data_IF_752613360954
#
_entry.id   IF_752613360954
#
_cell.length_a   1.000
_cell.length_b   1.000
_cell.length_c   1.000
_cell.angle_alpha   90.00
_cell.angle_beta   90.00
_cell.angle_gamma   90.00
#
_symmetry.space_group_name_H-M   'P 1'
#
loop_
_entity.id
_entity.type
_entity.pdbx_description
1 polymer ?
#
# COMPACT_ATOMS: atom_id res chain seq x y z
N UNK A 1 -6.66 5.64 -17.36
CA UNK A 1 -5.96 4.68 -16.51
C UNK A 1 -4.98 3.89 -17.09
N UNK A 2 -4.14 4.10 -16.28
CA UNK A 2 -2.83 3.05 -17.13
C UNK A 2 -2.65 1.70 -16.32
N UNK A 3 -2.60 0.62 -17.22
CA UNK A 3 -2.35 -0.90 -16.58
C UNK A 3 -1.04 -1.72 -16.57
N UNK A 4 -0.38 -1.91 -15.65
CA UNK A 4 0.67 -3.75 -16.20
C UNK A 4 0.82 -4.45 -15.62
N UNK A 5 0.72 -5.40 -16.70
CA UNK A 5 0.55 -6.76 -15.86
C UNK A 5 1.43 -7.69 -15.86
N UNK A 6 1.73 -9.06 -15.36
CA UNK A 6 2.54 -9.81 -15.99
C UNK A 6 2.07 -11.21 -16.71
N UNK A 7 2.04 -11.56 -17.58
CA UNK A 7 1.87 -12.77 -18.36
C UNK A 7 1.43 -13.85 -17.20
N UNK A 8 0.42 -14.18 -16.41
CA UNK A 8 0.38 -15.39 -15.40
C UNK A 8 -0.83 -15.64 -15.52
N UNK A 9 -1.32 -17.07 -15.62
CA UNK A 9 -2.02 -17.82 -15.16
C UNK A 9 -3.33 -18.23 -14.32
N UNK A 10 -2.13 -18.32 -13.39
CA UNK A 10 -2.17 -19.01 -11.69
C UNK A 10 -1.59 -17.68 -11.24
N UNK A 11 -2.52 -17.83 -9.61
CA UNK A 11 -1.32 -17.51 -8.03
C UNK A 11 -1.40 -18.95 -7.71
N UNK A 12 -0.35 -19.15 -6.80
CA UNK A 12 -0.01 -20.03 -5.83
C UNK A 12 0.81 -19.16 -4.38
N UNK A 13 0.15 -18.91 -3.53
CA UNK A 13 1.08 -18.28 -2.59
C UNK A 13 0.41 -19.37 -1.00
N UNK A 14 1.78 -20.43 -0.35
CA UNK A 14 1.54 -20.68 0.74
C UNK A 14 1.26 -20.01 1.33
N UNK A 15 1.84 -18.64 1.82
CA UNK A 15 1.46 -17.83 2.74
C UNK A 15 0.21 -17.40 3.05
N UNK A 16 -0.33 -16.66 1.71
CA UNK A 16 -1.88 -16.39 2.21
C UNK A 16 -3.23 -17.72 1.83
N UNK A 17 -2.08 -18.89 1.41
CA UNK A 17 -3.06 -19.72 1.38
C UNK A 17 -3.84 -19.58 0.08
N UNK A 18 -3.96 -18.90 -1.10
CA UNK A 18 -4.32 -18.50 -1.54
C UNK A 18 -3.86 -19.31 -2.85
N UNK A 19 -4.75 -19.90 -4.06
CA UNK A 19 -4.53 -20.84 -5.16
C UNK A 19 -5.60 -20.57 -5.95
N UNK A 20 -5.39 -20.08 -7.20
CA UNK A 20 -6.79 -20.06 -7.59
C UNK A 20 -6.42 -19.40 -9.66
N UNK A 21 -7.04 -19.82 -10.66
CA UNK A 21 -6.94 -19.22 -12.33
C UNK A 21 -6.92 -17.95 -12.44
N UNK A 22 -6.26 -17.17 -12.79
CA UNK A 22 -6.58 -15.81 -13.18
C UNK A 22 -6.87 -15.49 -15.16
N UNK A 23 -8.35 -15.06 -15.29
CA UNK A 23 -8.38 -14.76 -16.80
C UNK A 23 -7.24 -13.66 -17.02
N UNK A 24 -6.83 -13.80 -18.21
CA UNK A 24 -6.18 -13.14 -19.41
C UNK A 24 -7.10 -12.05 -19.17
N UNK A 25 -8.26 -12.04 -19.70
CA UNK A 25 -9.01 -11.16 -20.05
C UNK A 25 -9.81 -9.90 -18.85
N UNK A 26 -9.51 -10.40 -17.73
CA UNK A 26 -10.38 -9.92 -16.22
C UNK A 26 -9.79 -8.13 -16.34
N UNK A 27 -8.37 -7.83 -16.98
CA UNK A 27 -8.05 -6.22 -16.83
C UNK A 27 -9.02 -5.52 -17.90
N UNK A 28 -9.49 -5.94 -18.97
CA UNK A 28 -10.64 -5.39 -19.22
C UNK A 28 -11.58 -4.60 -18.94
N UNK A 29 -12.12 -5.49 -17.65
CA UNK A 29 -13.26 -4.79 -16.50
C UNK A 29 -12.62 -3.67 -16.49
N UNK A 30 -11.43 -2.92 -15.88
CA UNK A 30 -11.12 -1.60 -16.05
C UNK A 30 -11.22 -0.84 -17.34
N UNK A 31 -11.43 -1.16 -18.56
CA UNK A 31 -10.92 -0.24 -19.68
C UNK A 31 -10.00 0.53 -19.87
N UNK A 32 -9.08 0.03 -19.95
CA UNK A 32 -7.22 0.91 -19.69
C UNK A 32 -7.07 1.81 -20.79
N UNK A 33 -6.84 2.70 -21.12
CA UNK A 33 -6.58 3.72 -22.07
C UNK A 33 -4.92 3.14 -22.53
N UNK A 34 -4.20 2.67 -21.71
CA UNK A 34 -2.81 1.36 -22.14
C UNK A 34 -2.98 0.54 -20.88
N UNK A 35 -2.07 -0.25 -21.79
CA UNK A 35 -2.02 -1.31 -21.13
C UNK A 35 -0.76 -2.10 -21.38
N UNK A 36 0.75 -2.30 -20.59
CA UNK A 36 1.62 -3.13 -20.75
C UNK A 36 1.52 -4.51 -20.14
N UNK A 37 2.37 -5.41 -20.89
CA UNK A 37 2.46 -7.19 -20.43
C UNK A 37 3.87 -7.30 -20.48
N UNK A 38 4.82 -8.04 -19.38
CA UNK A 38 6.23 -8.64 -19.31
C UNK A 38 5.79 -9.69 -18.76
N UNK A 39 6.90 -10.98 -19.23
CA UNK A 39 7.09 -11.98 -18.59
C UNK A 39 7.65 -11.95 -17.47
N UNK A 40 6.76 -12.47 -15.83
CA UNK A 40 7.48 -12.33 -14.55
C UNK A 40 8.70 -12.63 -14.92
N UNK A 41 9.49 -13.81 -14.96
CA UNK A 41 10.97 -14.28 -14.80
C UNK A 41 11.86 -13.68 -15.51
N UNK A 42 11.57 -12.48 -16.36
CA UNK A 42 12.54 -12.51 -17.47
C UNK A 42 13.12 -11.18 -17.06
N UNK A 43 12.23 -10.42 -16.06
CA UNK A 43 12.51 -8.86 -15.00
C UNK A 43 12.85 -9.43 -14.20
N UNK A 44 13.05 -10.51 -13.42
CA UNK A 44 13.42 -11.04 -12.28
C UNK A 44 15.16 -10.87 -12.31
N UNK A 45 15.90 -11.59 -13.61
CA UNK A 45 16.76 -11.87 -13.86
C UNK A 45 17.41 -10.72 -14.27
N UNK A 46 17.24 -9.56 -14.59
CA UNK A 46 17.65 -8.57 -15.24
C UNK A 46 17.63 -7.37 -13.71
N UNK A 47 17.06 -7.82 -12.59
CA UNK A 47 16.83 -6.96 -11.59
C UNK A 47 18.16 -7.18 -10.54
N UNK A 48 18.15 -5.86 -9.91
CA UNK A 48 18.68 -6.22 -8.50
C UNK A 48 18.16 -7.44 -7.29
N UNK A 49 17.89 -8.09 -7.71
CA UNK A 49 16.70 -9.25 -7.05
C UNK A 49 18.08 -10.23 -6.43
N UNK A 50 18.87 -10.50 -6.81
CA UNK A 50 20.31 -11.23 -5.97
C UNK A 50 20.97 -10.24 -5.12
N UNK A 51 21.02 -9.21 -5.28
CA UNK A 51 22.01 -8.22 -4.43
C UNK A 51 21.03 -8.18 -3.72
N UNK A 52 19.79 -7.67 -3.28
CA UNK A 52 18.49 -8.10 -2.44
C UNK A 52 18.70 -9.08 -1.40
N UNK A 53 18.64 -9.73 -2.29
CA UNK A 53 18.31 -11.43 -1.09
C UNK A 53 19.49 -11.16 -0.20
N UNK A 54 20.88 -11.13 -0.69
CA UNK A 54 22.12 -10.74 0.24
C UNK A 54 21.43 -10.01 2.36
N UNK A 55 20.38 -9.63 1.95
CA UNK A 55 19.93 -8.58 3.49
C UNK A 55 19.09 -9.32 4.01
N UNK A 56 18.84 -10.53 3.52
CA UNK A 56 18.16 -11.65 4.21
C UNK A 56 16.66 -11.43 3.88
N UNK A 57 15.83 -12.73 4.10
CA UNK A 57 14.47 -12.74 4.08
C UNK A 57 13.51 -12.58 5.46
N UNK A 58 13.15 -11.59 5.11
CA UNK A 58 12.01 -11.19 6.39
C UNK A 58 10.91 -11.70 6.85
N UNK A 59 10.49 -12.60 5.68
CA UNK A 59 9.19 -13.65 5.68
C UNK A 59 9.60 -14.93 5.75
N UNK A 60 11.06 -15.63 5.74
CA UNK A 60 11.26 -16.67 5.73
C UNK A 60 10.59 -17.70 4.57
N UNK A 61 10.18 -17.47 3.35
CA UNK A 61 9.80 -18.04 2.59
C UNK A 61 9.94 -18.36 1.46
N UNK A 62 11.67 -18.40 1.15
CA UNK A 62 12.59 -18.79 0.13
C UNK A 62 12.95 -17.36 -0.47
N UNK A 63 12.20 -16.35 -0.15
CA UNK A 63 12.46 -15.15 -0.87
C UNK A 63 11.10 -14.75 -1.38
N UNK A 64 10.13 -15.95 -1.75
CA UNK A 64 8.67 -15.80 -2.19
C UNK A 64 8.38 -14.63 -2.11
N UNK A 65 7.79 -13.97 -0.90
CA UNK A 65 6.92 -12.73 -1.07
C UNK A 65 8.10 -11.59 -1.86
N UNK A 66 9.93 -11.94 -1.33
CA UNK A 66 10.15 -10.01 -1.69
C UNK A 66 10.03 -10.48 -3.03
N UNK A 67 10.16 -11.62 -3.85
CA UNK A 67 9.71 -11.45 -5.33
C UNK A 67 8.88 -11.19 -5.80
N UNK A 68 7.39 -11.50 -4.77
CA UNK A 68 6.43 -10.55 -5.77
C UNK A 68 6.35 -9.30 -5.45
N UNK A 69 7.08 -8.95 -4.13
CA UNK A 69 7.18 -7.18 -4.09
C UNK A 69 8.06 -6.78 -5.25
N UNK A 70 8.92 -7.44 -5.93
CA UNK A 70 9.69 -6.67 -6.75
C UNK A 70 8.90 -6.65 -7.92
N UNK A 71 8.12 -7.78 -8.15
CA UNK A 71 6.90 -7.95 -9.15
C UNK A 71 6.67 -6.73 -9.37
N UNK A 72 5.32 -6.60 -8.49
CA UNK A 72 4.32 -5.39 -7.67
C UNK A 72 5.46 -3.93 -8.18
N UNK A 73 6.81 -3.43 -7.54
CA UNK A 73 7.47 -2.38 -7.47
C UNK A 73 7.79 -2.30 -8.73
N UNK A 74 8.28 -2.80 -10.03
CA UNK A 74 8.44 -2.93 -11.11
C UNK A 74 7.40 -2.51 -11.94
N UNK A 75 6.03 -3.26 -11.99
CA UNK A 75 4.66 -2.98 -12.61
C UNK A 75 4.94 -1.70 -11.73
N UNK A 76 4.56 -0.81 -10.82
CA UNK A 76 4.24 0.37 -10.04
C UNK A 76 5.39 1.36 -10.84
N UNK A 77 6.28 1.03 -11.10
CA UNK A 77 7.60 1.92 -11.93
C UNK A 77 6.87 2.14 -13.69
N UNK A 78 6.67 0.95 -14.22
CA UNK A 78 5.88 1.06 -15.47
C UNK A 78 4.61 1.73 -15.73
N UNK A 79 3.72 1.47 -14.42
CA UNK A 79 3.03 2.40 -14.72
C UNK A 79 2.73 3.92 -14.75
N UNK A 80 4.20 4.49 -14.02
CA UNK A 80 4.54 5.31 -13.23
C UNK A 80 4.96 6.36 -14.98
N UNK A 81 5.40 5.56 -15.22
CA UNK A 81 6.30 6.40 -16.49
C UNK A 81 5.30 6.59 -17.82
N UNK A 82 4.22 5.20 -17.99
CA UNK A 82 3.07 5.65 -18.67
C UNK A 82 2.43 6.61 -18.14
N UNK A 83 2.00 6.96 -17.27
CA UNK A 83 1.23 7.87 -16.33
C UNK A 83 2.18 9.81 -16.76
N UNK A 84 3.37 9.46 -16.59
CA UNK A 84 4.29 10.69 -16.61
C UNK A 84 4.35 11.36 -18.15
N UNK A 85 4.16 10.59 -18.93
CA UNK A 85 3.78 11.11 -20.40
C UNK A 85 2.49 12.09 -20.34
N UNK A 86 2.16 11.72 -19.69
CA UNK A 86 0.34 12.29 -19.94
C UNK A 86 0.56 14.33 -18.86
N UNK A 87 1.34 14.32 -18.50
CA UNK A 87 1.68 15.34 -17.18
C UNK A 87 0.71 15.43 -16.57
N UNK A 88 0.07 14.52 -15.79
CA UNK A 88 -0.58 14.87 -14.83
C UNK A 88 -0.59 15.84 -13.73
N UNK A 89 -1.74 16.01 -13.54
CA UNK A 89 -2.15 17.29 -12.15
C UNK A 89 -1.91 16.57 -10.93
N UNK A 90 -2.53 15.05 -11.14
CA UNK A 90 -2.60 14.14 -9.95
C UNK A 90 -2.72 12.65 -10.39
N UNK A 91 -2.25 11.96 -9.91
CA UNK A 91 -2.21 10.65 -9.68
C UNK A 91 -2.89 9.89 -8.92
N UNK A 92 -3.68 8.85 -8.49
CA UNK A 92 -4.34 7.78 -8.30
C UNK A 92 -3.71 6.37 -8.31
N UNK A 93 -2.71 6.12 -7.62
CA UNK A 93 -1.92 4.67 -7.68
C UNK A 93 -3.54 3.74 -6.87
N UNK A 94 -3.85 2.94 -7.65
CA UNK A 94 -4.96 2.05 -7.39
C UNK A 94 -4.33 0.47 -7.48
N UNK A 95 -4.49 -0.55 -6.41
CA UNK A 95 -4.64 -1.79 -6.44
C UNK A 95 -5.75 -2.38 -7.49
N UNK A 96 -5.75 -3.50 -8.07
CA UNK A 96 -6.62 -3.96 -8.73
C UNK A 96 -7.39 -4.93 -7.72
N UNK A 97 -6.44 -5.46 -6.85
CA UNK A 97 -7.12 -6.04 -5.68
C UNK A 97 -8.03 -5.81 -4.52
N UNK A 98 -8.09 -4.63 -4.80
CA UNK A 98 -9.31 -4.27 -3.71
C UNK A 98 -10.10 -3.47 -4.20
N UNK A 99 -11.25 -4.04 -3.01
CA UNK A 99 -12.78 -3.28 -2.84
C UNK A 99 -12.35 -2.19 -2.29
N UNK A 100 -12.83 -0.50 -2.77
CA UNK A 100 -12.45 0.75 -2.03
C UNK A 100 -13.87 0.89 -1.67
N UNK A 101 -14.21 1.10 0.02
CA UNK A 101 -15.40 1.11 0.93
C UNK A 101 -16.16 2.36 0.80
N UNK A 102 -15.13 3.29 0.91
CA UNK A 102 -15.50 4.86 1.12
C UNK A 102 -15.37 5.64 -0.41
N UNK A 103 -15.84 6.74 -0.77
CA UNK A 103 -15.55 7.81 -1.63
C UNK A 103 -13.98 8.73 -1.96
N UNK A 104 -13.52 8.54 -2.82
CA UNK A 104 -12.47 9.57 -2.61
C UNK A 104 -12.28 11.05 -3.41
N UNK A 105 -13.55 11.19 -3.61
CA UNK A 105 -14.16 12.81 -4.21
C UNK A 105 -13.54 13.64 -3.78
N UNK A 106 -13.44 13.76 -2.37
CA UNK A 106 -13.33 14.85 -1.40
C UNK A 106 -11.98 14.93 -1.70
N UNK A 107 -11.11 13.87 -1.26
CA UNK A 107 -9.79 13.80 -1.22
C UNK A 107 -9.07 14.51 -2.85
N UNK A 108 -9.70 13.66 -3.55
CA UNK A 108 -9.55 14.18 -5.13
C UNK A 108 -9.80 15.98 -5.40
N UNK A 109 -10.98 16.00 -5.25
CA UNK A 109 -10.38 17.90 -5.11
C UNK A 109 -10.03 18.47 -4.24
N UNK A 110 -9.97 18.32 -3.16
CA UNK A 110 -8.73 18.88 -2.55
C UNK A 110 -7.79 19.17 -2.44
N UNK A 111 -7.05 17.35 -3.19
CA UNK A 111 -5.56 17.60 -3.75
C UNK A 111 -5.21 18.59 -5.25
N UNK A 112 -6.75 18.11 -5.72
CA UNK A 112 -6.86 19.36 -6.75
C UNK A 112 -6.58 21.03 -6.47
N UNK A 113 -7.48 21.10 -5.42
CA UNK A 113 -7.35 22.66 -5.07
C UNK A 113 -6.12 23.14 -4.26
N UNK A 114 -5.44 22.35 -4.37
CA UNK A 114 -3.83 22.81 -3.05
C UNK A 114 -2.70 22.96 -4.92
N UNK A 115 -1.89 24.26 -4.35
CA UNK A 115 -0.59 24.40 -5.17
C UNK A 115 0.39 23.25 -5.13
N UNK A 116 0.14 22.85 -4.05
CA UNK A 116 1.33 22.19 -2.70
C UNK A 116 1.55 20.60 -3.12
N UNK A 117 2.82 20.02 -3.17
CA UNK A 117 2.69 18.75 -3.69
C UNK A 117 2.41 18.35 -2.24
N UNK A 118 1.25 17.03 -2.53
CA UNK A 118 0.82 16.33 -1.52
C UNK A 118 0.64 14.87 -1.80
N UNK A 119 0.95 14.26 -0.86
CA UNK A 119 1.31 12.38 -0.68
C UNK A 119 0.21 12.16 0.19
N UNK A 120 -1.35 11.95 -0.19
CA UNK A 120 -2.61 11.04 0.78
C UNK A 120 -2.34 9.46 0.69
N UNK A 121 -2.27 8.81 1.86
CA UNK A 121 -2.01 7.43 2.23
C UNK A 121 -2.99 7.03 3.08
N UNK A 122 -3.01 5.90 3.41
CA UNK A 122 -4.32 5.40 3.96
C UNK A 122 -3.74 5.34 5.84
N UNK A 123 -3.84 5.53 6.59
CA UNK A 123 -3.53 6.00 8.10
C UNK A 123 -4.29 4.58 8.65
N UNK A 124 -5.07 3.57 8.33
CA UNK A 124 -4.47 2.71 9.07
C UNK A 124 -3.91 1.30 8.35
N UNK A 125 -3.89 0.20 9.48
CA UNK A 125 -2.67 -0.91 9.54
C UNK A 125 -1.41 -0.74 8.79
N UNK A 126 -0.93 0.05 9.49
CA UNK A 126 0.20 0.32 9.36
C UNK A 126 1.99 -0.16 10.18
N UNK A 127 2.48 -1.17 9.09
CA UNK A 127 3.54 -2.27 9.89
C UNK A 127 4.87 -1.13 10.02
N UNK A 128 5.04 0.33 10.30
CA UNK A 128 6.17 0.69 10.81
C UNK A 128 7.11 1.41 9.74
N UNK A 129 6.18 1.64 8.65
CA UNK A 129 6.37 2.01 7.52
C UNK A 129 4.91 3.33 6.94
N UNK A 130 4.99 3.21 5.63
CA UNK A 130 3.65 3.64 5.29
C UNK A 130 2.99 3.06 4.33
N UNK A 131 1.59 3.10 4.23
CA UNK A 131 0.31 1.80 3.69
C UNK A 131 0.61 2.42 2.18
N UNK A 132 0.98 1.28 1.62
CA UNK A 132 0.97 1.29 -0.04
C UNK A 132 -0.72 1.16 -0.29
N UNK A 133 -1.33 0.45 0.13
CA UNK A 133 -2.69 -0.14 -1.02
C UNK A 133 -3.14 1.03 -1.66
N UNK A 134 -2.88 2.48 -1.49
CA UNK A 134 -3.76 3.10 -2.50
C UNK A 134 -2.85 4.52 -2.22
N UNK A 135 -2.77 5.50 -3.15
CA UNK A 135 -2.38 6.87 -2.88
C UNK A 135 -3.18 8.15 -3.54
N UNK A 136 -3.51 8.97 -3.23
CA UNK A 136 -3.80 10.32 -3.99
C UNK A 136 -2.58 10.81 -3.92
N UNK A 137 -2.31 11.98 -5.27
CA UNK A 137 -0.52 12.31 -5.43
C UNK A 137 -0.41 13.29 -6.45
N UNK A 138 -0.32 15.08 -5.69
CA UNK A 138 0.29 15.65 -6.87
C UNK A 138 1.63 16.03 -6.78
N UNK A 139 1.74 16.50 -8.24
CA UNK A 139 3.24 17.10 -8.12
C UNK A 139 3.98 16.01 -8.47
N UNK A 140 4.44 16.19 -9.51
CA UNK A 140 5.65 15.21 -10.29
C UNK A 140 6.65 14.23 -9.71
N UNK A 141 7.84 15.38 -8.51
CA UNK A 141 8.63 14.54 -7.76
C UNK A 141 7.87 13.97 -6.73
N UNK A 142 7.10 14.01 -6.54
CA UNK A 142 5.91 13.11 -5.31
C UNK A 142 5.60 11.91 -6.20
N UNK A 143 5.06 12.11 -7.64
CA UNK A 143 4.33 11.10 -8.06
C UNK A 143 5.74 10.18 -8.22
N UNK A 144 7.01 10.47 -8.88
CA UNK A 144 8.08 9.99 -9.26
C UNK A 144 8.66 9.01 -7.97
N UNK A 145 8.45 9.55 -6.73
CA UNK A 145 9.29 9.14 -5.71
C UNK A 145 8.06 8.12 -4.65
N UNK A 146 6.63 8.15 -5.42
CA UNK A 146 5.90 6.72 -4.67
C UNK A 146 6.13 5.12 -6.01
N UNK A 147 6.23 6.18 -7.11
CA UNK A 147 5.87 5.31 -8.44
C UNK A 147 7.30 4.27 -8.75
N UNK A 148 8.20 5.16 -8.78
CA UNK A 148 9.81 4.38 -9.48
C UNK A 148 10.52 4.91 -7.86
N UNK A 149 10.11 4.22 -6.55
CA UNK A 149 10.75 3.45 -5.36
C UNK A 149 11.28 2.40 -5.67
N UNK A 150 10.90 1.35 -6.65
CA UNK A 150 11.53 0.48 -7.02
C UNK A 150 13.22 0.44 -7.26
N UNK A 151 13.26 1.60 -7.93
CA UNK A 151 14.71 2.15 -8.07
C UNK A 151 15.66 2.86 -6.81
N UNK A 152 15.31 2.41 -5.76
CA UNK A 152 15.67 2.55 -4.31
C UNK A 152 15.59 1.63 -3.35
N UNK A 153 15.28 0.39 -3.90
CA UNK A 153 15.37 -0.75 -3.24
C UNK A 153 16.66 -1.63 -2.53
N UNK A 154 17.38 -1.50 -3.91
CA UNK A 154 18.83 -1.78 -3.39
C UNK A 154 19.99 -0.62 -2.47
N UNK A 155 19.18 0.35 -2.66
CA UNK A 155 19.57 1.59 -2.13
C UNK A 155 19.47 1.54 -0.50
N UNK A 156 17.77 1.42 -0.26
CA UNK A 156 17.14 1.00 1.23
C UNK A 156 18.22 -0.17 1.81
N UNK A 157 18.46 -1.49 1.00
CA UNK A 157 18.79 -1.89 1.73
C UNK A 157 20.21 -1.93 2.31
N UNK A 158 21.26 -1.54 1.27
CA UNK A 158 22.22 -0.87 2.12
C UNK A 158 22.91 -0.06 2.79
N UNK A 159 21.42 1.36 2.79
CA UNK A 159 21.68 1.94 3.31
C UNK A 159 20.78 1.66 5.42
N UNK A 160 20.43 1.27 5.21
CA UNK A 160 19.75 0.14 6.30
C UNK A 160 20.65 -0.58 7.10
N UNK A 161 20.75 -1.67 6.01
CA UNK A 161 21.66 -3.07 6.82
C UNK A 161 20.60 -3.62 7.09
N UNK A 162 19.27 -4.17 6.40
CA UNK A 162 18.12 -4.62 6.41
C UNK A 162 17.59 -5.32 5.28
N UNK A 163 16.51 -6.34 5.35
CA UNK A 163 15.96 -6.99 4.69
C UNK A 163 14.72 -6.14 3.63
N UNK A 164 14.41 -5.91 2.62
CA UNK A 164 13.34 -5.44 2.22
C UNK A 164 12.00 -5.51 2.23
N UNK A 165 11.33 -4.55 2.73
CA UNK A 165 9.92 -4.49 3.40
C UNK A 165 9.38 -3.09 2.88
N UNK A 166 7.99 -3.71 2.10
CA UNK A 166 6.66 -2.55 1.20
C UNK A 166 6.69 -1.06 1.95
N UNK A 167 6.21 -1.01 2.90
CA UNK A 167 6.09 0.10 3.63
C UNK A 167 7.43 0.60 4.08
N UNK A 168 8.40 0.15 4.64
CA UNK A 168 9.54 0.93 4.93
C UNK A 168 10.23 1.29 3.71
N UNK A 169 10.24 0.79 2.51
CA UNK A 169 10.80 1.11 1.63
C UNK A 169 10.22 2.07 1.19
N UNK A 170 8.58 2.16 0.75
CA UNK A 170 8.15 3.56 0.67
C UNK A 170 8.53 4.77 1.88
N UNK A 171 8.23 4.60 3.01
CA UNK A 171 8.65 5.25 3.90
C UNK A 171 9.91 5.96 3.24
N UNK A 172 10.72 5.34 3.15
CA UNK A 172 12.13 5.61 3.14
C UNK A 172 12.61 6.93 1.20
N UNK A 173 11.91 5.91 0.64
CA UNK A 173 11.42 6.39 -0.47
C UNK A 173 10.53 8.04 -0.96
N UNK A 174 10.22 8.63 0.25
CA UNK A 174 9.36 9.43 0.48
C UNK A 174 9.68 10.43 1.79
N UNK A 175 10.88 10.33 2.12
CA UNK A 175 11.34 10.47 3.37
C UNK A 175 11.82 11.85 3.59
N UNK A 176 11.47 12.72 2.66
CA UNK A 176 11.56 14.45 2.54
C UNK A 176 10.19 14.94 2.08
N UNK A 177 8.96 13.79 1.86
CA UNK A 177 7.78 14.74 1.33
C UNK A 177 6.76 14.83 2.30
N UNK A 178 6.04 15.63 1.99
CA UNK A 178 4.78 15.68 3.25
C UNK A 178 3.82 14.38 2.94
N UNK A 179 3.53 14.08 3.91
CA UNK A 179 2.55 12.79 3.78
C UNK A 179 1.46 12.91 4.63
N UNK A 180 -0.14 13.09 3.77
CA UNK A 180 -1.12 13.15 4.52
C UNK A 180 -1.77 11.51 4.92
N UNK A 181 -1.80 11.08 6.07
CA UNK A 181 -3.00 9.79 6.12
C UNK A 181 -4.45 9.99 6.23
N UNK A 182 -5.22 9.77 5.23
CA UNK A 182 -6.43 9.65 4.70
C UNK A 182 -7.01 8.40 5.63
N UNK A 183 -8.06 8.52 5.91
CA UNK A 183 -9.34 7.53 6.94
C UNK A 183 -10.19 6.78 5.75
N UNK A 184 -10.07 6.90 4.54
CA UNK A 184 -10.76 6.06 3.75
C UNK A 184 -10.25 4.31 3.40
N UNK A 185 -10.80 3.60 3.63
CA UNK A 185 -10.90 2.17 3.80
C UNK A 185 -11.07 1.22 2.42
N UNK A 186 -10.41 0.44 2.11
CA UNK A 186 -10.35 -0.45 0.97
C UNK A 186 -10.03 -2.23 1.70
N UNK A 187 -10.83 -2.97 0.99
CA UNK A 187 -10.60 -4.41 1.44
C UNK A 187 -9.74 -5.13 0.67
N UNK A 188 -8.93 -5.85 0.86
CA UNK A 188 -8.52 -7.02 -0.15
C UNK A 188 -8.95 -8.09 -1.02
N UNK A 189 -9.64 -7.88 -2.14
CA UNK A 189 -10.49 -9.24 -2.71
C UNK A 189 -9.45 -10.42 -2.95
N UNK A 190 -9.36 -11.61 -2.66
CA UNK A 190 -8.80 -12.54 -3.23
C UNK A 190 -8.82 -12.79 -4.83
N UNK A 191 -7.92 -13.82 -5.30
CA UNK A 191 -8.09 -14.41 -6.47
C UNK A 191 -9.65 -15.37 -6.49
N UNK A 192 -10.38 -15.43 -5.59
CA UNK A 192 -11.59 -16.66 -5.00
C UNK A 192 -12.76 -15.37 -4.89
N UNK A 193 -12.44 -14.17 -5.02
CA UNK A 193 -13.43 -13.10 -4.41
C UNK A 193 -13.73 -13.37 -3.11
N UNK A 194 -13.16 -13.60 -2.21
CA UNK A 194 -13.44 -13.63 -0.89
C UNK A 194 -12.33 -12.33 -0.06
N UNK A 195 -13.58 -11.28 0.47
CA UNK A 195 -12.36 -10.10 1.12
C UNK A 195 -12.09 -10.76 2.39
N UNK A 196 -10.59 -9.73 2.34
CA UNK A 196 -9.95 -10.53 3.50
C UNK A 196 -10.41 -9.16 4.24
N UNK A 197 -10.54 -9.85 5.99
CA UNK A 197 -11.21 -9.29 7.21
C UNK A 197 -10.04 -8.10 7.31
N UNK A 198 -10.17 -6.85 7.05
CA UNK A 198 -9.39 -5.69 7.44
C UNK A 198 -9.85 -5.47 8.46
N UNK A 199 -9.00 -4.76 9.51
CA UNK A 199 -9.25 -4.05 10.61
C UNK A 199 -9.18 -2.82 10.58
N UNK A 200 -10.25 -2.37 10.63
CA UNK A 200 -10.43 -0.90 10.84
C UNK A 200 -10.37 0.12 11.62
N UNK A 201 -10.82 -0.33 12.71
CA UNK A 201 -11.37 0.01 14.23
C UNK A 201 -10.79 1.20 14.62
N UNK A 202 -9.48 1.29 14.19
CA UNK A 202 -8.88 2.30 14.83
C UNK A 202 -8.18 3.50 13.59
N UNK A 203 -8.71 3.50 12.48
CA UNK A 203 -8.58 4.57 11.71
C UNK A 203 -8.97 6.02 12.36
N UNK A 204 -10.26 6.44 13.39
CA UNK A 204 -10.73 7.48 13.27
C UNK A 204 -9.54 7.65 14.81
N UNK A 205 -9.25 6.97 15.69
CA UNK A 205 -8.40 7.42 16.65
C UNK A 205 -6.56 8.34 15.72
N UNK A 206 -6.60 7.25 14.52
CA UNK A 206 -5.29 7.66 13.74
C UNK A 206 -6.07 9.17 13.30
N UNK A 207 -7.11 9.47 12.58
CA UNK A 207 -7.56 10.68 12.16
C UNK A 207 -7.86 11.54 12.93
N UNK A 208 -7.93 11.46 14.24
CA UNK A 208 -8.09 12.67 14.98
C UNK A 208 -6.89 12.73 15.83
N UNK A 209 -5.64 11.72 15.77
CA UNK A 209 -3.97 12.06 15.52
C UNK A 209 -3.83 12.68 14.63
N UNK A 210 -3.85 12.30 13.48
CA UNK A 210 -3.78 13.37 12.33
C UNK A 210 -4.20 14.55 11.81
N UNK A 211 -5.70 14.80 12.74
CA UNK A 211 -5.87 16.06 12.78
C UNK A 211 -5.38 17.32 13.57
N UNK A 212 -4.77 16.51 15.11
CA UNK A 212 -3.88 17.17 15.96
C UNK A 212 -2.75 17.50 15.06
N UNK A 213 -1.65 16.73 14.38
CA UNK A 213 -0.55 16.83 13.77
C UNK A 213 -0.83 17.90 13.12
N UNK A 214 -1.63 17.88 12.09
CA UNK A 214 -1.90 19.36 11.47
C UNK A 214 -2.54 20.36 12.07
N UNK A 215 -2.89 20.22 13.01
CA UNK A 215 -3.19 21.71 13.76
C UNK A 215 -2.52 21.86 14.46
N UNK A 216 -1.19 21.46 15.29
CA UNK A 216 -0.27 21.88 15.98
C UNK A 216 1.07 21.78 15.10
N UNK A 217 1.16 21.62 13.95
CA UNK A 217 2.13 21.47 13.04
C UNK A 217 3.25 20.31 13.21
N UNK A 218 2.80 19.76 14.03
CA UNK A 218 3.77 18.26 14.42
C UNK A 218 4.67 17.12 13.67
N UNK A 219 5.30 16.73 14.18
CA UNK A 219 6.09 15.79 13.13
C UNK A 219 5.27 14.14 13.25
N UNK A 220 4.43 13.67 12.42
CA UNK A 220 3.39 12.49 12.13
C UNK A 220 4.60 11.05 13.19
N UNK A 221 5.95 11.52 12.93
CA UNK A 221 6.01 10.67 13.60
C UNK A 221 6.88 10.72 15.37
N UNK A 222 5.77 12.00 15.61
CA UNK A 222 6.01 11.94 17.55
C UNK A 222 5.68 10.99 18.14
N UNK A 223 6.54 10.61 18.90
CA UNK A 223 6.59 9.53 20.13
C UNK A 223 5.20 9.13 21.15
N UNK A 224 5.22 10.74 21.49
CA UNK A 224 4.06 10.97 22.55
C UNK A 224 2.92 10.55 22.44
N UNK A 225 2.38 11.31 20.85
CA UNK A 225 1.36 11.47 20.20
C UNK A 225 1.12 9.80 19.87
N UNK A 226 1.76 9.56 19.28
CA UNK A 226 1.90 7.92 18.63
C UNK A 226 1.68 7.06 19.84
N UNK A 227 2.22 7.41 20.97
CA UNK A 227 2.19 6.13 22.13
C UNK A 227 0.32 6.17 23.20
N UNK A 228 0.31 7.81 22.67
CA UNK A 228 -0.90 7.98 22.86
C UNK A 228 -2.33 6.98 22.24
N UNK A 229 -1.96 7.60 20.96
CA UNK A 229 -3.30 6.47 20.19
C UNK A 229 -2.83 5.02 20.41
N UNK A 230 -1.72 4.57 20.15
CA UNK A 230 -1.55 3.32 20.79
C UNK A 230 -2.01 3.17 22.19
N UNK A 231 -2.04 3.40 22.79
CA UNK A 231 -2.87 3.65 24.33
C UNK A 231 -4.75 3.54 23.74
N UNK A 232 -4.96 4.36 23.33
CA UNK A 232 -6.49 4.44 22.78
C UNK A 232 -6.59 3.13 22.48
N UNK A 233 -6.04 2.73 21.38
CA UNK A 233 -5.98 1.40 20.83
C UNK A 233 -6.40 0.36 21.23
N UNK A 234 -5.13 -0.11 22.38
CA UNK A 234 -5.36 -0.70 23.09
C UNK A 234 -6.64 -0.82 23.61
N UNK A 235 -7.06 0.09 24.05
CA UNK A 235 -8.50 0.27 25.38
C UNK A 235 -9.59 -0.07 24.51
N UNK A 236 -9.52 0.11 23.02
CA UNK A 236 -10.89 0.08 22.14
C UNK A 236 -10.80 -1.37 21.66
N UNK A 237 -9.55 -1.77 21.04
CA UNK A 237 -9.21 -3.52 21.33
C UNK A 237 -10.28 -4.45 22.50
N UNK A 238 -9.78 -3.36 23.43
CA UNK A 238 -10.34 -4.52 24.49
C UNK A 238 -11.68 -4.20 25.27
N UNK A 239 -12.46 -3.58 24.37
CA UNK A 239 -14.18 -3.29 24.07
C UNK A 239 -14.47 -3.88 23.55
N UNK A 240 -14.07 -3.59 22.33
CA UNK A 240 -14.19 -4.52 21.06
C UNK A 240 -13.79 -6.14 20.88
N UNK A 241 -13.13 -6.82 21.59
CA UNK A 241 -12.60 -8.02 21.36
C UNK A 241 -14.13 -8.37 23.11
N UNK A 242 -14.29 -7.89 24.09
CA UNK A 242 -15.05 -8.28 24.65
C UNK A 242 -16.76 -8.03 24.31
N UNK A 243 -17.23 -7.07 23.27
CA UNK A 243 -18.15 -7.31 22.85
C UNK A 243 -18.17 -8.09 21.32
N UNK A 244 -17.51 -8.79 21.00
CA UNK A 244 -17.15 -9.94 20.22
C UNK A 244 -17.93 -11.62 21.21
N UNK A 245 -16.85 -11.67 21.95
CA UNK A 245 -17.29 -12.61 22.94
C UNK A 245 -18.32 -12.45 23.64
N UNK A 246 -19.21 -11.15 23.82
CA UNK A 246 -20.68 -11.47 24.23
C UNK A 246 -21.89 -11.90 23.31
N UNK A 247 -21.06 -12.22 21.80
CA UNK A 247 -21.99 -12.23 20.70
C UNK A 247 -21.85 -14.14 20.73
N UNK A 248 -20.72 -14.49 21.07
CA UNK A 248 -20.88 -16.10 20.88
C UNK A 248 -21.21 -16.89 22.36
N UNK A 249 -21.86 -16.04 23.56
CA UNK A 249 -23.00 -16.62 24.12
C UNK A 249 -23.94 -16.27 24.64
N UNK A 250 -24.68 -16.38 23.59
CA UNK A 250 -26.18 -16.45 23.25
C UNK A 250 -26.69 -17.37 22.22
N UNK A 251 -26.43 -18.66 22.09
CA UNK A 251 -27.10 -19.95 22.25
C UNK A 251 -26.31 -20.93 22.64
N UNK A 252 -26.98 -21.51 23.92
CA UNK A 252 -26.75 -22.35 24.59
C UNK A 252 -28.17 -22.78 25.48
N UNK A 253 -28.95 -23.16 24.13
CA UNK A 253 -30.64 -24.19 25.26
C UNK A 253 -30.34 -25.27 23.94
#
# INVERSE_FOLDING_TARGET
>A
MFCHFFNQRYIANSRSKESAELSADEYKLLEPDQVEFDEPELFISQSDFEDVKKFGDIYNDEYSSIKNLFHQLYSLNKVTNMSLSWEPDVVIFARPDLQYLDNLKDELESTLRKNDTVIKVPNWQNCGGVNDRFAIISGRQAIEAYGKRYLKALEYCKSKNKPIHSERLLKFALSNKKIERIPHRAVRVRANGENVHENFINYRVMDFHNLIVNTFNLSIDNKFLWSWAWKVHKIILLFSKRKVDIKENIHSE
#
